data_IF_627854417572
#
_entry.id   IF_627854417572
#
_cell.length_a   1.000
_cell.length_b   1.000
_cell.length_c   1.000
_cell.angle_alpha   90.00
_cell.angle_beta   90.00
_cell.angle_gamma   90.00
#
_symmetry.space_group_name_H-M   'P 1'
#
loop_
_entity.id
_entity.type
_entity.pdbx_description
1 polymer ?
#
# COMPACT_ATOMS: atom_id res chain seq x y z
N UNK A 1 -9.12 -13.26 -7.66
CA UNK A 1 -9.16 -12.13 -6.55
C UNK A 1 -8.10 -11.63 -6.16
N UNK A 2 -6.83 -12.40 -5.80
CA UNK A 2 -5.63 -11.46 -5.28
C UNK A 2 -4.83 -10.75 -6.07
N UNK A 3 -4.54 -11.34 -6.94
CA UNK A 3 -3.95 -10.83 -8.54
C UNK A 3 -5.09 -9.53 -9.01
N UNK A 4 -6.15 -9.86 -9.06
CA UNK A 4 -7.09 -8.60 -9.35
C UNK A 4 -7.22 -7.49 -8.92
N UNK A 5 -6.99 -7.66 -7.23
CA UNK A 5 -7.49 -6.60 -5.99
C UNK A 5 -6.16 -5.84 -6.26
N UNK A 6 -4.44 -6.49 -6.65
CA UNK A 6 -3.27 -5.59 -7.00
C UNK A 6 -3.03 -5.29 -7.87
N UNK A 7 -3.78 -5.60 -8.82
CA UNK A 7 -3.36 -4.67 -10.06
C UNK A 7 -4.60 -3.54 -10.14
N UNK A 8 -6.07 -3.73 -9.53
CA UNK A 8 -6.52 -2.50 -9.48
C UNK A 8 -6.27 -1.77 -8.69
N UNK A 9 -5.14 -2.04 -7.53
CA UNK A 9 -4.69 -0.96 -6.87
C UNK A 9 -3.63 -0.21 -7.46
N UNK A 10 -2.74 -1.51 -8.26
CA UNK A 10 -1.82 -0.67 -9.22
C UNK A 10 -1.78 0.81 -10.07
N UNK A 11 -3.49 -0.15 -10.73
CA UNK A 11 -3.67 0.89 -11.52
C UNK A 11 -4.56 2.73 -11.19
N UNK A 12 -5.00 2.40 -9.64
CA UNK A 12 -5.53 3.70 -9.15
C UNK A 12 -4.55 4.18 -8.76
N UNK A 13 -3.40 3.76 -7.99
CA UNK A 13 -2.37 4.26 -7.96
C UNK A 13 -1.28 5.06 -8.82
N UNK A 14 -1.02 4.37 -10.26
CA UNK A 14 -0.48 4.69 -11.06
C UNK A 14 -1.44 6.35 -11.70
N UNK A 15 -2.99 5.74 -11.87
CA UNK A 15 -3.73 6.70 -12.48
C UNK A 15 -3.40 8.26 -11.62
N UNK A 16 -3.20 8.25 -10.08
CA UNK A 16 -3.49 9.22 -8.87
C UNK A 16 -1.57 10.04 -9.08
N UNK A 17 -0.90 9.00 -9.67
CA UNK A 17 0.32 10.13 -9.35
C UNK A 17 0.63 10.52 -10.85
N UNK A 18 -0.32 10.71 -11.69
CA UNK A 18 0.16 10.78 -12.85
C UNK A 18 1.49 9.75 -13.94
N UNK A 19 1.11 8.81 -13.36
CA UNK A 19 2.13 7.72 -14.24
C UNK A 19 1.69 6.74 -15.23
N UNK A 20 2.08 7.15 -16.59
CA UNK A 20 1.40 6.32 -17.57
C UNK A 20 1.85 4.89 -18.11
N UNK A 21 3.56 5.26 -17.66
CA UNK A 21 4.16 4.11 -17.97
C UNK A 21 4.85 3.29 -16.49
N UNK A 22 3.90 1.91 -16.34
CA UNK A 22 4.18 1.06 -15.18
C UNK A 22 4.60 -0.28 -15.76
N UNK A 23 4.66 -1.09 -14.69
CA UNK A 23 4.52 -2.66 -15.11
C UNK A 23 4.12 -3.45 -13.75
N UNK A 24 3.31 -4.31 -13.73
CA UNK A 24 2.83 -5.17 -12.90
C UNK A 24 4.12 -6.80 -12.29
N UNK A 25 4.62 -6.62 -11.25
CA UNK A 25 6.03 -7.71 -11.04
C UNK A 25 5.09 -8.15 -9.67
N UNK A 26 5.55 -9.60 -9.37
CA UNK A 26 5.34 -10.38 -7.80
C UNK A 26 7.45 -9.89 -7.60
N UNK A 27 7.08 -10.29 -6.17
CA UNK A 27 8.43 -10.51 -5.62
C UNK A 27 8.42 -11.72 -4.46
N UNK A 28 9.58 -11.89 -3.44
CA UNK A 28 9.33 -13.10 -2.48
C UNK A 28 8.92 -14.01 -3.17
N UNK A 29 9.43 -14.81 -4.02
CA UNK A 29 9.04 -16.34 -4.47
C UNK A 29 9.99 -16.93 -3.63
N UNK A 30 9.60 -18.22 -3.64
CA UNK A 30 10.19 -18.94 -2.75
C UNK A 30 11.05 -19.75 -3.46
N UNK A 31 12.56 -20.73 -3.30
CA UNK A 31 13.16 -21.70 -4.19
C UNK A 31 12.34 -23.45 -4.15
N UNK A 32 10.81 -23.28 -3.42
CA UNK A 32 10.63 -24.85 -3.03
C UNK A 32 10.25 -25.49 -4.17
N UNK A 33 10.26 -24.92 -5.58
CA UNK A 33 10.42 -25.41 -6.84
C UNK A 33 8.72 -25.72 -7.54
N UNK A 34 7.91 -25.08 -6.52
CA UNK A 34 6.41 -24.98 -6.71
C UNK A 34 6.35 -23.82 -7.93
N UNK A 35 5.18 -23.62 -9.18
CA UNK A 35 4.87 -22.56 -9.31
C UNK A 35 4.62 -21.24 -8.93
N UNK A 36 5.20 -20.06 -9.33
CA UNK A 36 5.03 -18.90 -8.57
C UNK A 36 4.48 -18.07 -9.29
N UNK A 37 3.05 -17.20 -9.31
CA UNK A 37 2.80 -16.61 -9.88
C UNK A 37 3.76 -14.98 -10.35
N UNK A 38 3.81 -14.85 -11.30
CA UNK A 38 4.49 -13.92 -12.30
C UNK A 38 4.35 -12.74 -12.93
N UNK A 39 5.16 -11.81 -13.82
CA UNK A 39 6.64 -11.79 -13.45
C UNK A 39 7.26 -11.66 -12.11
N UNK A 40 8.22 -11.94 -12.18
CA UNK A 40 8.94 -12.20 -10.88
C UNK A 40 9.88 -10.64 -10.80
N UNK A 41 10.32 -9.82 -10.15
CA UNK A 41 10.71 -8.36 -9.96
C UNK A 41 12.38 -8.27 -10.54
N UNK A 42 12.97 -9.80 -10.50
CA UNK A 42 14.47 -9.72 -10.79
C UNK A 42 14.24 -10.12 -12.58
N UNK A 43 12.85 -10.67 -13.27
CA UNK A 43 12.68 -11.06 -14.17
C UNK A 43 12.27 -10.13 -15.50
N UNK A 44 11.56 -8.93 -14.63
CA UNK A 44 10.97 -7.68 -14.99
C UNK A 44 12.09 -6.52 -15.38
N UNK A 45 13.62 -6.88 -14.16
CA UNK A 45 14.24 -6.02 -14.45
C UNK A 45 15.38 -6.21 -15.65
N UNK A 46 15.59 -7.07 -15.64
CA UNK A 46 15.94 -7.82 -17.07
C UNK A 46 15.26 -7.50 -18.32
N UNK A 47 13.96 -7.53 -18.25
CA UNK A 47 12.96 -7.06 -19.15
C UNK A 47 12.98 -5.83 -20.30
N UNK A 48 13.25 -5.01 -18.48
CA UNK A 48 13.40 -3.34 -18.95
C UNK A 48 14.42 -2.81 -18.93
N UNK A 49 15.85 -4.06 -18.65
CA UNK A 49 17.16 -3.51 -19.47
C UNK A 49 17.34 -3.52 -20.74
N UNK A 50 17.02 -4.94 -21.33
CA UNK A 50 16.93 -5.44 -22.91
C UNK A 50 15.93 -3.70 -23.40
N UNK A 51 14.86 -3.38 -22.85
CA UNK A 51 14.06 -2.47 -23.31
C UNK A 51 14.97 -1.24 -23.33
N UNK A 52 15.92 -0.88 -22.71
CA UNK A 52 16.47 0.54 -22.90
C UNK A 52 16.42 1.21 -21.98
N UNK A 53 15.39 0.70 -20.56
CA UNK A 53 15.09 1.42 -19.66
C UNK A 53 16.94 1.48 -18.58
N UNK A 54 16.68 2.83 -17.98
CA UNK A 54 18.09 3.07 -17.05
C UNK A 54 17.99 3.32 -15.35
N UNK A 55 16.51 3.38 -15.56
CA UNK A 55 16.18 3.89 -14.08
C UNK A 55 14.42 3.56 -13.70
N UNK A 56 14.48 2.69 -12.63
CA UNK A 56 13.25 2.12 -11.92
C UNK A 56 13.01 2.88 -11.10
N UNK A 57 11.36 3.02 -10.50
CA UNK A 57 11.10 2.85 -9.30
C UNK A 57 9.89 2.21 -9.23
N UNK A 58 10.49 1.44 -7.81
CA UNK A 58 9.70 0.50 -7.25
C UNK A 58 8.73 0.80 -6.07
N UNK A 59 7.32 0.55 -6.52
CA UNK A 59 6.55 0.81 -5.23
C UNK A 59 5.56 -0.44 -5.20
N UNK A 60 5.58 -0.69 -3.40
CA UNK A 60 5.36 -2.09 -2.95
C UNK A 60 3.85 -1.45 -2.12
N UNK A 61 2.90 -2.71 -3.37
CA UNK A 61 1.47 -2.05 -2.79
C UNK A 61 1.20 -3.52 -2.04
N UNK A 62 1.47 -4.55 -1.77
CA UNK A 62 1.33 -5.61 -1.29
C UNK A 62 1.39 -5.86 0.13
N UNK A 63 2.03 -4.81 0.77
CA UNK A 63 2.28 -4.38 2.53
C UNK A 63 2.31 -3.04 2.84
N UNK A 64 1.81 -3.00 3.73
CA UNK A 64 1.53 -1.43 4.26
C UNK A 64 3.21 -0.82 5.04
N UNK A 65 4.10 -1.60 5.67
CA UNK A 65 5.37 -1.56 6.52
C UNK A 65 6.28 -2.32 5.97
N UNK A 66 7.75 -1.49 6.29
CA UNK A 66 9.27 -2.08 5.95
C UNK A 66 9.08 -3.55 7.07
N UNK A 67 9.62 -4.50 6.39
CA UNK A 67 9.92 -6.11 7.14
C UNK A 67 10.88 -6.62 6.21
N UNK A 68 11.31 -7.49 6.57
CA UNK A 68 12.23 -8.13 5.96
C UNK A 68 12.26 -8.40 4.38
N UNK A 69 11.20 -8.81 3.71
CA UNK A 69 11.00 -8.68 2.49
C UNK A 69 11.35 -7.50 1.49
N UNK A 70 11.29 -6.68 2.08
CA UNK A 70 11.17 -5.11 1.89
C UNK A 70 12.55 -4.97 1.69
N UNK A 71 13.34 -4.86 2.82
CA UNK A 71 14.41 -4.46 2.69
C UNK A 71 15.70 -5.68 2.34
N UNK A 72 15.08 -6.99 2.04
CA UNK A 72 16.02 -7.92 1.61
C UNK A 72 15.86 -8.09 -0.05
N UNK A 73 14.35 -8.20 -0.56
CA UNK A 73 14.34 -8.30 -1.68
C UNK A 73 14.46 -7.05 -2.77
N UNK A 74 14.12 -5.80 -2.13
CA UNK A 74 14.36 -5.09 -2.73
C UNK A 74 15.27 -4.39 -2.50
N UNK A 75 15.95 -3.39 -1.59
CA UNK A 75 16.94 -2.65 -0.86
C UNK A 75 18.18 -3.76 -0.87
N UNK A 76 18.58 -5.24 -1.54
CA UNK A 76 19.68 -6.10 -1.53
C UNK A 76 19.49 -6.68 -2.40
N UNK A 77 18.77 -7.76 -2.77
CA UNK A 77 18.60 -8.11 -4.06
C UNK A 77 18.24 -7.82 -5.66
N UNK A 78 17.36 -6.97 -5.48
CA UNK A 78 16.76 -6.40 -6.77
C UNK A 78 17.87 -5.30 -7.07
N UNK A 79 18.11 -4.53 -6.25
CA UNK A 79 19.33 -3.30 -5.98
C UNK A 79 20.59 -3.94 -6.89
N UNK A 80 20.81 -4.92 -6.41
CA UNK A 80 21.92 -6.10 -6.58
C UNK A 80 22.28 -6.40 -8.27
N UNK A 81 20.91 -7.05 -8.56
CA UNK A 81 20.35 -7.00 -9.81
C UNK A 81 20.40 -5.92 -11.16
N UNK A 82 19.92 -5.02 -10.28
CA UNK A 82 19.83 -3.57 -11.15
C UNK A 82 21.11 -2.92 -11.23
N UNK A 83 21.86 -3.00 -10.50
CA UNK A 83 23.43 -2.79 -10.65
C UNK A 83 24.26 -3.31 -11.67
N UNK A 84 23.75 -4.55 -11.70
CA UNK A 84 24.57 -5.28 -12.42
C UNK A 84 23.72 -5.24 -13.99
N UNK A 85 22.49 -4.86 -14.17
CA UNK A 85 21.55 -4.47 -15.47
C UNK A 85 22.20 -3.04 -15.96
N UNK A 86 22.76 -2.11 -15.03
CA UNK A 86 22.88 -1.00 -15.34
C UNK A 86 22.02 -0.10 -14.98
N UNK A 87 21.19 -0.33 -14.12
CA UNK A 87 19.84 0.30 -13.87
C UNK A 87 19.51 1.13 -12.47
N UNK A 88 19.58 2.58 -12.39
CA UNK A 88 19.70 3.04 -10.85
C UNK A 88 17.91 2.54 -10.84
N UNK A 89 17.87 1.87 -9.21
CA UNK A 89 16.89 1.14 -8.54
C UNK A 89 16.49 1.83 -7.38
N UNK A 90 15.23 2.69 -7.18
CA UNK A 90 14.90 3.47 -6.06
C UNK A 90 13.70 2.36 -5.78
N UNK A 91 13.25 3.11 -4.45
CA UNK A 91 12.10 2.50 -3.93
C UNK A 91 11.40 3.53 -3.17
N UNK A 92 9.81 3.35 -3.01
CA UNK A 92 9.45 4.57 -2.57
C UNK A 92 8.93 3.98 -0.95
N UNK A 93 9.10 4.83 0.01
CA UNK A 93 9.00 4.39 1.45
C UNK A 93 7.66 4.00 1.51
N UNK A 94 7.67 2.91 2.92
CA UNK A 94 6.67 2.42 3.29
C UNK A 94 5.95 3.30 3.86
N UNK A 95 4.21 2.62 3.71
CA UNK A 95 3.72 4.22 4.76
C UNK A 95 3.86 3.97 5.99
N UNK A 96 4.16 2.59 6.97
CA UNK A 96 4.75 2.66 8.22
C UNK A 96 3.97 3.65 9.51
N UNK A 97 4.48 4.06 9.92
CA UNK A 97 3.62 5.23 11.17
C UNK A 97 2.91 6.16 10.41
N UNK A 98 2.83 6.32 8.96
CA UNK A 98 2.59 7.45 8.36
C UNK A 98 1.09 8.22 9.18
N UNK A 99 0.37 9.18 9.78
CA UNK A 99 -0.89 9.02 10.05
C UNK A 99 -1.87 9.24 9.27
N UNK A 100 -1.79 9.42 7.83
CA UNK A 100 -2.53 9.35 7.21
C UNK A 100 -3.12 7.93 6.79
N UNK A 101 -2.39 6.76 7.23
CA UNK A 101 -2.91 5.17 6.97
C UNK A 101 -3.76 4.95 8.04
N UNK A 102 -3.60 5.85 9.40
CA UNK A 102 -4.18 5.87 10.63
C UNK A 102 -5.26 6.26 10.48
N UNK A 103 -5.50 7.32 9.57
CA UNK A 103 -7.25 8.16 8.85
C UNK A 103 -7.80 7.50 8.42
N UNK A 104 -7.10 6.86 7.11
CA UNK A 104 -7.97 5.77 6.30
C UNK A 104 -8.54 4.35 6.46
N UNK A 105 -7.66 4.04 7.59
CA UNK A 105 -7.90 2.76 8.20
C UNK A 105 -9.27 3.31 9.19
N UNK A 106 -8.98 3.63 10.07
CA UNK A 106 -10.24 4.89 10.70
C UNK A 106 -11.89 5.23 10.13
N UNK A 107 -11.39 5.84 8.93
CA UNK A 107 -12.69 5.80 7.47
C UNK A 107 -13.50 5.00 7.16
N UNK A 108 -12.44 3.90 6.99
CA UNK A 108 -12.63 2.36 6.39
C UNK A 108 -13.73 1.92 7.88
N UNK A 109 -13.04 1.56 8.90
CA UNK A 109 -13.93 1.17 9.73
C UNK A 109 -15.19 1.72 10.13
N UNK A 110 -15.52 3.39 10.51
CA UNK A 110 -17.09 4.39 10.55
C UNK A 110 -17.42 4.01 9.84
N UNK A 111 -17.03 4.01 8.20
CA UNK A 111 -18.48 3.51 7.63
C UNK A 111 -18.97 2.46 7.17
N UNK A 112 -18.35 1.35 8.03
CA UNK A 112 -19.00 -0.19 8.72
C UNK A 112 -19.64 0.07 9.89
N UNK A 113 -19.53 0.65 10.73
CA UNK A 113 -19.84 0.89 12.31
C UNK A 113 -21.26 1.36 12.15
N UNK A 114 -22.59 1.06 12.38
CA UNK A 114 -23.78 1.53 12.37
C UNK A 114 -23.77 3.19 13.50
N UNK A 115 -24.50 4.18 13.34
CA UNK A 115 -24.74 4.95 14.59
C UNK A 115 -24.90 4.46 15.72
N UNK A 116 -23.96 4.57 16.72
CA UNK A 116 -24.92 4.15 18.09
C UNK A 116 -26.12 4.67 18.39
N UNK A 117 -27.02 4.30 18.83
CA UNK A 117 -28.08 4.52 18.97
C UNK A 117 -28.06 4.93 20.05
N UNK A 118 -28.62 6.61 19.89
CA UNK A 118 -28.20 8.13 20.66
C UNK A 118 -29.25 7.36 22.19
N UNK A 119 -29.09 6.62 23.38
CA UNK A 119 -29.84 6.46 24.60
C UNK A 119 -30.27 8.10 24.87
N UNK A 120 -31.68 7.81 24.83
CA UNK A 120 -32.40 9.16 25.42
C UNK A 120 -31.97 9.50 26.54
N UNK A 121 -31.44 10.91 26.20
CA UNK A 121 -31.25 11.54 27.64
C UNK A 121 -32.18 11.83 28.51
N UNK A 122 -32.03 11.00 29.64
CA UNK A 122 -33.17 11.28 30.69
C UNK A 122 -33.11 12.57 31.29
N UNK A 123 -33.99 13.83 30.97
CA UNK A 123 -33.74 15.05 30.49
C UNK A 123 -33.66 15.01 32.69
N UNK A 124 -32.75 15.87 32.79
CA UNK A 124 -31.94 16.79 34.18
C UNK A 124 -33.53 17.19 33.68
N UNK A 125 -34.27 16.92 35.05
CA UNK A 125 -35.66 17.72 35.35
C UNK A 125 -35.40 19.16 35.41
N UNK A 126 -36.86 20.21 35.12
CA UNK A 126 -36.52 21.77 34.97
C UNK A 126 -36.64 21.55 36.73
N UNK A 127 -35.52 22.63 36.63
CA UNK A 127 -35.80 23.29 38.22
C UNK A 127 -36.91 24.60 37.81
N UNK A 128 -37.74 24.29 38.04
CA UNK A 128 -38.57 25.81 38.75
C UNK A 128 -37.93 26.57 38.88
N UNK A 129 -37.64 27.60 37.90
CA UNK A 129 -37.42 29.26 38.86
C UNK A 129 -38.42 29.81 39.90
N UNK A 130 -38.94 29.62 40.07
CA UNK A 130 -40.18 30.26 41.37
C UNK A 130 -39.76 31.67 41.07
N UNK A 131 -40.55 32.33 40.90
CA UNK A 131 -40.04 34.11 41.20
C UNK A 131 -41.76 34.34 42.63
N UNK A 132 -40.85 35.32 42.66
CA UNK A 132 -41.72 36.62 43.97
C UNK A 132 -41.04 36.00 45.22
N UNK A 133 -40.55 36.77 46.86
CA UNK A 133 -40.97 38.48 46.34
C UNK A 133 -40.01 39.30 47.12
#
# INVERSE_FOLDING_TARGET
PYQDQLLRTSELVAARAGVDRWRFSYQSQSHTGEPWLGPDLIDTLETLAHEGHRSVLVASIGFIADHLEIFYDIDIEAKAKADMLGIELKRTPMLNADPRLAQALHALVAERIPPTPTLPHKGGGRLTRMAGS
#
